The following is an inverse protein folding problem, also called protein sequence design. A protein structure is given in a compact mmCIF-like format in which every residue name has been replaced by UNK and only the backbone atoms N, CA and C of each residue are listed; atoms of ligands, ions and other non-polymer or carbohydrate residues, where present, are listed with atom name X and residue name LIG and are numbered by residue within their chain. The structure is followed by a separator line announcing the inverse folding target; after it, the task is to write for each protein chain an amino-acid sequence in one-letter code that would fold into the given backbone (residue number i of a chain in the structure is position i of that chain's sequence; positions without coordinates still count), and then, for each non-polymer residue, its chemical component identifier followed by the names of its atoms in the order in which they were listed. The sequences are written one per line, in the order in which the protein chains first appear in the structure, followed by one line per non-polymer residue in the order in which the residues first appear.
data_IF_451323025749
#
_entry.id   IF_451323025749
#
_cell.length_a   1.000
_cell.length_b   1.000
_cell.length_c   1.000
_cell.angle_alpha   90.00
_cell.angle_beta   90.00
_cell.angle_gamma   90.00
#
_symmetry.space_group_name_H-M   'P 1'
#
loop_
_entity.id
_entity.type
_entity.pdbx_description
1 polymer ?
#
# COMPACT_ATOMS: atom_id res chain seq x y z
N UNK A 1 -6.21 -4.90 -4.23
CA UNK A 1 -7.49 -4.27 -2.93
C UNK A 1 -7.24 -4.84 -1.72
N UNK A 2 -7.87 -4.05 -0.73
CA UNK A 2 -7.89 -4.94 0.53
C UNK A 2 -8.52 -6.21 0.66
N UNK A 3 -8.60 -7.28 1.53
CA UNK A 3 -9.44 -8.08 1.27
C UNK A 3 -10.80 -8.15 2.53
N UNK A 4 -11.98 -8.47 1.35
CA UNK A 4 -13.30 -8.26 1.70
C UNK A 4 -13.80 -7.19 1.70
N UNK A 5 -13.14 -6.12 0.96
CA UNK A 5 -13.33 -5.12 0.14
C UNK A 5 -13.28 -4.40 -1.27
N UNK A 6 -13.93 -3.39 -1.63
CA UNK A 6 -13.24 -3.21 -3.03
C UNK A 6 -12.49 -1.51 -2.70
N UNK A 7 -11.54 -1.34 -1.68
CA UNK A 7 -10.99 -0.56 -1.50
C UNK A 7 -9.71 -0.96 -2.19
N UNK A 8 -9.23 -0.16 -2.71
CA UNK A 8 -7.53 -0.41 -3.76
C UNK A 8 -6.34 0.26 -2.63
N UNK A 9 -5.64 -0.72 -2.49
CA UNK A 9 -4.44 -0.30 -1.35
C UNK A 9 -3.77 0.76 -1.82
N UNK A 10 -3.38 0.86 -3.17
CA UNK A 10 -2.47 2.39 -3.54
C UNK A 10 -3.68 3.38 -3.02
N UNK A 11 -4.87 3.95 -3.09
CA UNK A 11 -5.81 4.90 -2.53
C UNK A 11 -5.43 5.39 -0.87
N UNK A 12 -5.10 3.89 -0.58
CA UNK A 12 -4.90 4.54 1.13
C UNK A 12 -3.89 4.88 1.00
N UNK A 13 -2.72 4.24 0.56
CA UNK A 13 -1.67 4.49 0.56
C UNK A 13 -0.98 5.65 -0.09
N UNK A 14 -1.62 6.34 -1.28
CA UNK A 14 -1.75 7.75 -1.47
C UNK A 14 -2.27 8.59 -0.33
N UNK A 15 -3.06 8.75 -0.09
CA UNK A 15 -3.70 9.37 1.20
C UNK A 15 -2.50 9.40 2.55
N UNK A 16 -2.27 7.91 2.79
CA UNK A 16 -1.28 8.37 4.20
C UNK A 16 0.04 9.30 3.56
N UNK A 17 0.13 8.82 2.43
CA UNK A 17 1.86 9.64 1.99
C UNK A 17 1.23 11.45 1.93
N UNK A 18 0.02 11.81 1.11
CA UNK A 18 0.05 13.42 1.19
C UNK A 18 -0.46 13.86 3.15
N UNK A 19 -0.09 13.08 3.84
CA UNK A 19 -0.10 13.18 5.30
C UNK A 19 -1.47 13.12 5.78
N UNK A 20 -2.75 12.04 5.16
CA UNK A 20 -4.14 12.19 6.30
C UNK A 20 -3.58 11.38 7.01
N UNK A 21 -4.04 11.48 8.44
CA UNK A 21 -3.74 10.93 9.23
C UNK A 21 -4.92 9.62 9.24
N UNK A 22 -4.25 8.74 10.56
CA UNK A 22 -4.76 7.49 10.61
C UNK A 22 -6.17 7.38 10.94
N UNK A 23 -6.53 7.99 11.61
CA UNK A 23 -7.67 8.72 12.61
C UNK A 23 -8.91 9.12 11.28
N UNK A 24 -8.26 9.60 10.70
CA UNK A 24 -9.31 10.40 9.33
C UNK A 24 -9.35 9.08 8.74
N UNK A 25 -8.78 8.40 7.94
CA UNK A 25 -8.75 6.76 7.28
C UNK A 25 -9.71 6.08 7.91
N UNK A 26 -9.67 5.57 9.80
CA UNK A 26 -10.54 4.69 10.66
C UNK A 26 -12.07 5.29 9.66
N UNK A 27 -12.27 6.52 9.84
CA UNK A 27 -13.62 7.05 9.53
C UNK A 27 -13.83 7.37 8.10
N UNK A 28 -13.22 7.58 7.40
CA UNK A 28 -13.76 7.15 5.85
C UNK A 28 -13.49 5.98 5.30
N UNK A 29 -12.80 5.14 6.17
CA UNK A 29 -12.66 3.48 5.60
C UNK A 29 -13.24 2.61 6.42
N UNK A 30 -14.74 2.73 7.06
CA UNK A 30 -15.13 1.98 8.11
C UNK A 30 -15.07 0.26 8.39
N UNK A 31 -14.96 -0.15 6.79
CA UNK A 31 -14.80 -1.16 6.62
C UNK A 31 -13.29 -1.62 6.85
N UNK A 32 -12.33 -1.19 6.24
CA UNK A 32 -10.76 -1.59 6.91
C UNK A 32 -10.89 -2.01 7.83
N UNK A 33 -10.08 -3.30 8.39
CA UNK A 33 -9.64 -3.58 9.67
C UNK A 33 -8.93 -2.82 10.05
N UNK A 34 -8.08 -2.34 11.47
CA UNK A 34 -7.02 -2.41 12.07
C UNK A 34 -5.60 -2.49 11.54
N UNK A 35 -5.59 -3.98 11.23
CA UNK A 35 -4.23 -4.66 10.69
C UNK A 35 -4.09 -4.09 9.41
N UNK A 36 -5.44 -3.92 8.65
CA UNK A 36 -5.12 -3.56 6.91
C UNK A 36 -4.65 -2.12 6.73
N UNK A 37 -5.33 -1.13 8.15
CA UNK A 37 -4.46 0.13 8.03
C UNK A 37 -3.39 0.40 8.53
N UNK A 38 -2.76 -0.74 9.51
CA UNK A 38 -1.27 -1.10 9.99
C UNK A 38 -0.03 -1.13 8.99
N UNK A 39 -0.82 -2.09 7.92
CA UNK A 39 -0.17 -2.74 6.82
C UNK A 39 0.22 -1.41 5.87
N UNK A 40 -0.98 -0.65 5.72
CA UNK A 40 -0.89 0.56 4.90
C UNK A 40 0.19 1.26 4.91
N UNK A 41 -0.02 1.90 6.47
CA UNK A 41 1.19 3.05 7.31
C UNK A 41 2.82 2.43 6.78
N UNK A 42 3.09 1.32 7.46
CA UNK A 42 4.34 0.30 7.39
C UNK A 42 4.29 0.56 5.29
N UNK A 43 3.76 0.20 4.50
CA UNK A 43 3.81 0.38 3.25
C UNK A 43 3.93 1.57 2.32
N UNK A 44 2.97 2.93 2.87
CA UNK A 44 3.39 4.22 2.89
C UNK A 44 5.02 4.75 3.29
N UNK A 45 5.00 4.57 4.23
CA UNK A 45 6.43 5.02 4.26
C UNK A 45 7.73 4.23 3.88
N UNK A 46 7.45 2.99 2.87
CA UNK A 46 8.56 1.85 2.04
C UNK A 46 8.56 3.10 1.04
N UNK A 47 9.92 3.18 0.32
CA UNK A 47 10.26 3.56 -0.95
C UNK A 47 9.15 2.75 -2.12
N UNK A 48 8.69 3.70 -3.19
CA UNK A 48 7.61 2.87 -4.38
C UNK A 48 8.80 1.74 -4.34
N UNK A 49 7.89 0.47 -4.78
CA UNK A 49 8.51 -0.56 -5.03
C UNK A 49 9.45 -0.21 -7.09
N UNK A 50 10.48 -0.70 -6.99
CA UNK A 50 11.26 -0.14 -8.29
C UNK A 50 10.13 -1.66 -9.49
N UNK A 51 9.23 -0.41 -10.23
CA UNK A 51 8.90 -0.98 -11.22
C UNK A 51 9.07 -2.22 -12.07
N UNK A 52 8.88 -2.86 -12.63
CA UNK A 52 9.17 -4.04 -13.21
C UNK A 52 10.55 -3.91 -13.75
N UNK A 53 11.54 -4.77 -13.76
CA UNK A 53 12.83 -4.39 -14.55
C UNK A 53 12.06 -4.50 -16.28
N UNK A 54 12.75 -3.45 -16.27
CA UNK A 54 12.67 -3.21 -17.83
C UNK A 54 13.88 -4.10 -18.64
N UNK A 55 14.60 -4.88 -17.99
CA UNK A 55 15.58 -5.64 -18.80
C UNK A 55 15.45 -7.22 -18.10
N UNK A 56 15.10 -8.01 -19.01
CA UNK A 56 14.77 -9.30 -18.35
C UNK A 56 16.20 -9.94 -17.99
N UNK A 57 16.28 -10.07 -16.44
CA UNK A 57 17.17 -10.29 -15.89
C UNK A 57 17.82 -11.61 -16.34
N UNK A 58 18.85 -11.54 -17.07
CA UNK A 58 19.51 -12.76 -17.80
C UNK A 58 20.28 -13.65 -16.63
N UNK A 59 19.68 -14.21 -15.39
CA UNK A 59 20.06 -15.29 -14.59
C UNK A 59 21.39 -16.51 -15.26
N UNK A 60 22.19 -16.06 -15.15
CA UNK A 60 23.68 -16.96 -15.94
C UNK A 60 24.04 -17.47 -14.71
N UNK A 61 23.26 -18.81 -14.66
CA UNK A 61 24.15 -19.79 -13.35
C UNK A 61 25.87 -19.99 -13.61
N UNK A 62 26.52 -19.72 -13.05
CA UNK A 62 27.90 -20.15 -13.19
C UNK A 62 27.92 -21.58 -12.41
#
# INVERSE_FOLDING_TARGET
MFRGTRIPVAVVLEQLRAGVSREELEQDFPKLSSSALDYAEIQARLPKPPGRPRQVLSVQRG
#
